data_IF_107542790365
#
_entry.id   IF_107542790365
#
_cell.length_a   1.000
_cell.length_b   1.000
_cell.length_c   1.000
_cell.angle_alpha   90.00
_cell.angle_beta   90.00
_cell.angle_gamma   90.00
#
_symmetry.space_group_name_H-M   'P 1'
#
loop_
_entity.id
_entity.type
_entity.pdbx_description
1 polymer ?
#
# COMPACT_ATOMS: atom_id res chain seq x y z
N UNK A 1 2.46 -15.13 -15.78
CA UNK A 1 3.89 -15.83 -16.65
C UNK A 1 4.31 -17.12 -16.50
N UNK A 2 4.25 -18.01 -17.58
CA UNK A 2 4.85 -19.05 -17.49
C UNK A 2 6.09 -19.62 -16.47
N UNK A 3 6.63 -18.79 -16.66
CA UNK A 3 8.31 -18.82 -16.31
C UNK A 3 8.73 -18.33 -14.77
N UNK A 4 7.61 -17.98 -13.93
CA UNK A 4 7.46 -17.65 -12.57
C UNK A 4 8.72 -15.95 -11.94
N UNK A 5 8.62 -15.54 -13.37
CA UNK A 5 9.55 -14.12 -13.12
C UNK A 5 8.55 -13.30 -12.43
N UNK A 6 9.36 -12.24 -11.77
CA UNK A 6 8.84 -11.25 -10.65
C UNK A 6 9.04 -10.21 -11.88
N UNK A 7 8.22 -9.14 -11.51
CA UNK A 7 8.15 -7.63 -12.23
C UNK A 7 7.73 -6.73 -11.15
N UNK A 8 8.69 -6.29 -11.04
CA UNK A 8 8.85 -4.58 -9.96
C UNK A 8 8.44 -3.48 -10.46
N UNK A 9 7.72 -2.85 -9.81
CA UNK A 9 7.65 -1.53 -9.90
C UNK A 9 6.54 -0.75 -9.09
N UNK A 10 6.44 0.81 -10.10
CA UNK A 10 5.02 1.42 -9.54
C UNK A 10 3.91 0.92 -9.97
N UNK A 11 3.11 0.58 -8.70
CA UNK A 11 1.58 0.58 -8.88
C UNK A 11 0.82 1.48 -9.52
N UNK A 12 0.47 1.47 -10.52
CA UNK A 12 -0.37 2.24 -11.10
C UNK A 12 -1.94 1.94 -11.29
N UNK A 13 -2.25 0.76 -11.21
CA UNK A 13 -3.69 0.75 -10.97
C UNK A 13 -3.79 -1.03 -10.57
N UNK A 14 -4.71 -1.59 -9.17
CA UNK A 14 -5.00 -2.98 -9.59
C UNK A 14 -6.61 -3.04 -9.02
N UNK A 15 -7.39 -3.89 -10.03
CA UNK A 15 -8.94 -3.85 -9.52
C UNK A 15 -8.85 -5.73 -9.85
N UNK A 16 -10.21 -6.17 -9.57
CA UNK A 16 -10.55 -7.51 -9.90
C UNK A 16 -9.73 -7.97 -11.54
N UNK A 17 -9.72 -7.23 -12.47
CA UNK A 17 -9.59 -7.69 -13.63
C UNK A 17 -7.73 -7.99 -13.98
N UNK A 18 -7.40 -6.65 -13.96
CA UNK A 18 -6.03 -6.12 -14.07
C UNK A 18 -5.19 -5.63 -12.60
N UNK A 19 -3.80 -6.03 -13.16
CA UNK A 19 -2.48 -5.35 -12.47
C UNK A 19 -1.71 -4.57 -13.35
N UNK A 20 -2.06 -3.16 -13.21
CA UNK A 20 -1.00 -2.66 -13.70
C UNK A 20 0.02 -1.44 -13.06
N UNK A 21 1.34 -1.91 -13.30
CA UNK A 21 2.57 -1.54 -13.09
C UNK A 21 3.58 -0.46 -13.97
N UNK A 22 4.10 0.29 -13.57
CA UNK A 22 4.94 0.90 -14.12
C UNK A 22 6.34 0.27 -13.70
N UNK A 23 7.18 0.08 -14.44
CA UNK A 23 8.88 -0.52 -14.43
C UNK A 23 9.98 0.37 -14.02
N UNK A 24 10.88 0.05 -13.98
CA UNK A 24 12.33 0.86 -13.75
C UNK A 24 12.89 1.57 -15.05
N UNK A 25 12.08 0.67 -16.32
CA UNK A 25 12.87 1.33 -17.33
C UNK A 25 11.50 2.17 -17.77
N UNK A 26 10.51 2.41 -17.45
CA UNK A 26 9.69 3.06 -17.23
C UNK A 26 8.20 2.68 -18.55
N UNK A 27 8.25 1.18 -18.69
CA UNK A 27 7.50 1.15 -19.42
C UNK A 27 6.52 0.23 -18.67
N UNK A 28 4.67 0.73 -18.71
CA UNK A 28 3.29 0.38 -18.62
C UNK A 28 3.87 -1.34 -18.82
N UNK A 29 3.26 -2.03 -17.89
CA UNK A 29 3.11 -3.48 -17.75
C UNK A 29 1.75 -3.64 -17.07
N UNK A 30 0.59 -4.51 -17.69
CA UNK A 30 -0.77 -5.46 -17.30
C UNK A 30 -0.95 -6.64 -17.41
N UNK A 31 -0.93 -6.86 -15.80
CA UNK A 31 -1.62 -8.51 -15.91
C UNK A 31 -2.56 -9.04 -15.73
N UNK A 32 -3.28 -9.71 -16.27
CA UNK A 32 -4.69 -10.22 -15.84
C UNK A 32 -4.64 -10.88 -14.53
N UNK A 33 -5.56 -10.94 -13.57
CA UNK A 33 -5.82 -11.82 -12.37
C UNK A 33 -6.73 -12.33 -12.94
N UNK A 34 -6.21 -13.92 -13.80
CA UNK A 34 -7.14 -15.25 -13.80
C UNK A 34 -6.69 -16.04 -13.00
N UNK A 35 -7.71 -16.47 -11.58
CA UNK A 35 -6.91 -17.65 -11.02
C UNK A 35 -5.97 -17.08 -10.02
N UNK A 36 -5.20 -18.48 -9.36
CA UNK A 36 -4.05 -18.23 -8.68
C UNK A 36 -2.75 -18.33 -9.69
N UNK A 37 -2.69 -17.86 -10.67
CA UNK A 37 -1.68 -17.57 -11.87
C UNK A 37 -0.79 -16.39 -11.61
N UNK A 38 -1.03 -15.38 -10.76
CA UNK A 38 -0.69 -14.23 -10.52
C UNK A 38 -0.95 -14.02 -8.66
N UNK A 39 0.55 -13.68 -8.01
CA UNK A 39 0.60 -13.33 -7.05
C UNK A 39 1.27 -12.13 -6.94
N UNK A 40 0.34 -10.98 -6.07
CA UNK A 40 0.54 -9.51 -6.42
C UNK A 40 1.41 -9.15 -4.81
N UNK A 41 2.09 -8.91 -4.90
CA UNK A 41 2.49 -8.19 -3.23
C UNK A 41 2.60 -6.56 -3.24
N UNK A 42 2.28 -5.82 -2.37
CA UNK A 42 1.90 -4.66 -2.55
C UNK A 42 2.58 -3.88 -1.25
N UNK A 43 3.37 -3.33 -1.43
CA UNK A 43 4.47 -2.47 -0.29
C UNK A 43 3.19 -0.89 -0.37
N UNK A 44 2.72 -1.01 0.60
CA UNK A 44 1.73 0.28 1.02
C UNK A 44 2.23 1.33 1.83
N UNK A 45 3.00 2.14 1.99
CA UNK A 45 3.50 3.11 2.62
C UNK A 45 2.63 3.69 3.67
N UNK A 46 1.15 3.80 3.35
CA UNK A 46 0.33 4.62 4.07
C UNK A 46 -0.41 2.81 4.88
N UNK A 47 0.19 2.10 5.06
CA UNK A 47 -0.33 0.91 5.90
C UNK A 47 0.10 1.01 7.23
N UNK A 48 1.57 1.32 7.70
CA UNK A 48 1.64 1.87 8.69
C UNK A 48 1.41 2.78 9.64
N UNK A 49 0.82 3.54 8.68
CA UNK A 49 -0.28 4.49 9.15
C UNK A 49 -1.68 4.55 9.54
N UNK A 50 -2.33 3.63 8.73
CA UNK A 50 -3.71 3.26 9.01
C UNK A 50 -3.52 2.11 10.40
N UNK A 51 -2.48 1.18 10.09
CA UNK A 51 -2.10 0.53 11.58
C UNK A 51 -2.03 0.98 12.61
N UNK A 52 -1.76 2.21 12.94
CA UNK A 52 -2.20 3.06 14.02
C UNK A 52 -3.44 3.46 14.78
N UNK A 53 -4.10 3.57 13.55
CA UNK A 53 -5.93 3.82 13.92
C UNK A 53 -6.04 3.18 15.13
N UNK A 54 -6.07 1.38 14.85
CA UNK A 54 -6.92 0.73 16.51
C UNK A 54 -5.71 0.79 17.55
N UNK A 55 -4.63 1.52 17.33
CA UNK A 55 -3.36 1.38 18.77
C UNK A 55 -4.23 2.98 19.58
N UNK A 56 -3.97 4.11 18.88
CA UNK A 56 -4.60 5.03 19.78
C UNK A 56 -5.96 5.17 20.50
N UNK A 57 -6.16 5.30 21.83
CA UNK A 57 -6.83 5.49 22.16
C UNK A 57 -7.20 6.74 22.25
N UNK A 58 -8.33 6.79 22.67
CA UNK A 58 -9.07 8.36 22.99
C UNK A 58 -8.77 9.21 24.11
N UNK A 59 -7.79 8.61 25.22
CA UNK A 59 -6.59 8.56 26.44
C UNK A 59 -5.66 9.35 25.32
N UNK A 60 -5.16 8.57 24.63
CA UNK A 60 -3.82 8.82 23.58
C UNK A 60 -4.26 10.51 22.83
N UNK A 61 -5.38 10.56 22.41
CA UNK A 61 -5.64 11.59 21.57
C UNK A 61 -5.77 12.70 22.52
N UNK A 62 -6.48 12.69 23.66
CA UNK A 62 -6.78 13.66 24.67
C UNK A 62 -5.68 14.18 25.51
N UNK A 63 -4.24 13.32 25.50
CA UNK A 63 -3.22 13.83 25.95
C UNK A 63 -2.70 14.65 24.87
N UNK A 64 -1.90 14.32 23.83
CA UNK A 64 -1.73 14.57 23.02
C UNK A 64 -2.16 16.63 22.90
N UNK A 65 -3.84 16.12 22.54
CA UNK A 65 -4.12 17.53 22.96
C UNK A 65 -3.70 18.81 23.73
N UNK A 66 -4.29 18.04 25.46
CA UNK A 66 -3.75 18.41 26.28
C UNK A 66 -2.46 19.44 26.18
N UNK A 67 -1.04 18.16 25.76
CA UNK A 67 -0.03 19.11 26.26
C UNK A 67 0.06 20.29 25.11
N UNK A 68 -0.57 20.02 23.97
CA UNK A 68 -0.06 20.99 22.83
C UNK A 68 -0.59 22.23 23.20
N UNK A 69 -1.70 22.28 24.13
CA UNK A 69 -1.99 23.69 24.65
C UNK A 69 -1.07 24.37 25.56
N UNK A 70 -0.43 23.76 26.10
CA UNK A 70 1.10 24.49 27.18
C UNK A 70 1.71 24.50 26.69
N UNK A 71 2.47 24.07 25.40
CA UNK A 71 3.41 25.22 24.72
C UNK A 71 3.56 26.20 24.00
N UNK A 72 2.70 27.57 24.82
CA UNK A 72 2.64 28.49 24.95
C UNK A 72 3.94 29.58 24.82
#
# INVERSE_FOLDING_TARGET
LASGQKVEGRLGRIDDFLVTLTDAEGRLRSFPRKGDQLRVEIHDPMQPHLDLLPVYTDKDIHNVTAYLVTLK
#
